data_IF_180243221597
#
_entry.id   IF_180243221597
#
_cell.length_a   1.000
_cell.length_b   1.000
_cell.length_c   1.000
_cell.angle_alpha   90.00
_cell.angle_beta   90.00
_cell.angle_gamma   90.00
#
_symmetry.space_group_name_H-M   'P 1'
#
loop_
_entity.id
_entity.type
_entity.pdbx_description
1 polymer ?
#
# COMPACT_ATOMS: atom_id res chain seq x y z
N UNK A 1 20.41 11.14 1.54
CA UNK A 1 20.23 10.22 1.87
C UNK A 1 19.08 9.34 1.95
N UNK A 2 17.78 10.01 2.64
CA UNK A 2 15.99 9.22 2.57
C UNK A 2 15.57 8.84 1.20
N UNK A 3 16.27 9.50 -0.27
CA UNK A 3 15.67 9.21 -1.12
C UNK A 3 16.10 7.74 -1.73
N UNK A 4 17.54 7.55 -1.33
CA UNK A 4 18.48 6.50 -2.29
C UNK A 4 18.07 5.23 -1.41
N UNK A 5 17.83 5.46 -0.06
CA UNK A 5 17.58 4.31 0.91
C UNK A 5 15.51 3.75 0.41
N UNK A 6 14.58 5.16 0.46
CA UNK A 6 13.41 4.19 -0.22
C UNK A 6 13.65 3.83 -1.66
N UNK A 7 14.48 4.01 -2.23
CA UNK A 7 14.77 3.23 -3.53
C UNK A 7 15.35 1.64 -3.44
N UNK A 8 16.43 1.98 -2.38
CA UNK A 8 16.79 0.33 -2.12
C UNK A 8 15.90 -0.54 -1.65
N UNK A 9 14.95 0.25 -0.64
CA UNK A 9 13.80 -1.13 -0.34
C UNK A 9 12.79 -1.16 -1.39
N UNK A 10 13.11 -0.26 -1.97
CA UNK A 10 11.65 -0.82 -3.29
C UNK A 10 12.28 -2.08 -4.29
N UNK A 11 13.47 -1.83 -4.39
CA UNK A 11 14.39 -3.08 -5.43
C UNK A 11 14.43 -3.76 -4.39
N UNK A 12 14.81 -3.85 -3.54
CA UNK A 12 14.92 -5.02 -2.52
C UNK A 12 13.68 -5.78 -2.38
N UNK A 13 12.36 -5.14 -2.00
CA UNK A 13 11.41 -5.99 -2.03
C UNK A 13 10.78 -6.58 -3.45
N UNK A 14 11.24 -5.73 -4.28
CA UNK A 14 11.11 -6.51 -5.63
C UNK A 14 12.11 -7.64 -5.95
N UNK A 15 13.16 -8.28 -5.03
CA UNK A 15 13.87 -9.38 -5.12
C UNK A 15 15.19 -8.98 -5.75
N UNK A 16 15.51 -7.34 -6.09
CA UNK A 16 16.86 -6.93 -6.67
C UNK A 16 18.16 -6.97 -5.50
N UNK A 17 19.08 -7.29 -5.62
CA UNK A 17 19.60 -6.55 -4.43
C UNK A 17 20.59 -5.09 -5.00
N UNK A 18 20.31 -4.16 -3.77
CA UNK A 18 21.21 -2.89 -4.24
C UNK A 18 22.31 -2.46 -2.96
N UNK A 19 23.47 -1.93 -3.98
CA UNK A 19 24.65 -1.32 -3.08
C UNK A 19 24.56 -0.08 -3.35
N UNK A 20 24.87 0.72 -2.04
CA UNK A 20 24.92 1.92 -2.30
C UNK A 20 26.52 2.73 -1.88
N UNK A 21 26.84 2.97 -3.18
CA UNK A 21 28.53 2.85 -2.51
C UNK A 21 28.85 5.02 -2.73
N UNK A 22 29.98 5.34 -2.62
CA UNK A 22 30.27 6.88 -2.93
C UNK A 22 30.70 7.05 -4.41
N UNK A 23 30.06 7.34 -5.17
CA UNK A 23 30.22 7.46 -6.25
C UNK A 23 31.56 8.61 -7.09
N UNK A 24 32.19 9.23 -6.25
CA UNK A 24 33.15 9.86 -6.28
C UNK A 24 34.63 9.21 -6.46
N UNK A 25 34.56 8.21 -5.16
CA UNK A 25 35.92 7.29 -5.34
C UNK A 25 35.50 6.32 -6.83
N UNK A 26 36.36 6.62 -7.80
CA UNK A 26 36.22 5.75 -9.01
C UNK A 26 35.95 3.69 -8.49
N UNK A 27 36.90 3.62 -7.61
CA UNK A 27 37.66 2.36 -7.08
C UNK A 27 36.21 1.71 -6.54
N UNK A 28 35.42 2.05 -6.07
CA UNK A 28 34.40 1.98 -5.16
C UNK A 28 33.21 1.45 -6.15
N UNK A 29 33.22 2.54 -7.15
CA UNK A 29 31.91 1.95 -8.30
C UNK A 29 32.42 0.50 -8.70
N UNK A 30 33.69 0.51 -9.35
CA UNK A 30 34.41 -0.52 -9.75
C UNK A 30 34.32 -2.04 -9.10
N UNK A 31 34.84 -1.85 -7.95
CA UNK A 31 34.27 -2.80 -6.89
C UNK A 31 33.32 -3.03 -6.41
N UNK A 32 32.42 -2.34 -6.32
CA UNK A 32 30.75 -2.79 -6.09
C UNK A 32 30.10 -3.66 -7.16
N UNK A 33 30.58 -2.97 -8.93
CA UNK A 33 30.30 -4.00 -10.10
C UNK A 33 30.88 -5.49 -9.77
N UNK A 34 32.16 -5.39 -9.15
CA UNK A 34 33.17 -6.69 -9.16
C UNK A 34 32.46 -7.34 -7.95
N UNK A 35 31.15 -6.90 -7.22
CA UNK A 35 31.11 -7.62 -6.16
C UNK A 35 31.67 -7.43 -4.47
N UNK A 36 32.92 -6.92 -4.67
CA UNK A 36 33.64 -6.23 -3.14
C UNK A 36 32.54 -5.78 -2.73
N UNK A 37 33.37 -5.52 -0.89
CA UNK A 37 32.51 -5.43 -0.11
C UNK A 37 33.02 -3.19 0.01
N UNK A 38 31.87 -2.78 -1.07
CA UNK A 38 32.16 -1.40 -1.05
C UNK A 38 31.05 -0.89 -0.69
N UNK A 39 30.84 0.04 0.07
CA UNK A 39 29.61 0.78 0.12
C UNK A 39 28.78 -0.39 1.30
N UNK A 40 27.10 0.46 1.17
CA UNK A 40 26.39 -0.42 1.85
C UNK A 40 25.79 -1.42 0.71
N UNK A 41 25.31 -3.01 1.42
CA UNK A 41 24.91 -3.74 0.55
C UNK A 41 23.52 -3.94 1.53
N UNK A 42 22.14 -3.59 0.59
CA UNK A 42 20.95 -3.97 1.20
C UNK A 42 20.53 -5.24 0.57
N UNK A 43 20.25 -6.34 1.26
CA UNK A 43 19.99 -7.61 0.45
C UNK A 43 18.31 -8.04 0.59
N UNK A 44 18.24 -8.51 -0.68
CA UNK A 44 16.61 -8.86 -1.44
C UNK A 44 15.88 -9.49 -0.06
N UNK A 45 14.88 -9.39 -0.13
CA UNK A 45 13.75 -9.33 1.07
C UNK A 45 12.86 -11.10 0.80
N UNK A 46 12.45 -11.45 1.36
CA UNK A 46 11.72 -12.81 1.35
C UNK A 46 10.44 -12.97 0.41
N UNK A 47 10.42 -13.37 -0.38
CA UNK A 47 8.87 -12.83 -1.29
C UNK A 47 8.94 -11.61 -2.35
N UNK A 48 8.13 -12.19 -3.22
CA UNK A 48 8.05 -11.35 -4.41
C UNK A 48 6.98 -10.56 -4.05
N UNK A 49 7.26 -9.22 -3.71
CA UNK A 49 5.84 -8.29 -4.07
C UNK A 49 5.68 -7.98 -5.70
N UNK A 50 4.02 -8.01 -6.03
CA UNK A 50 4.10 -7.65 -7.38
C UNK A 50 4.14 -6.19 -7.73
N UNK A 51 4.78 -6.11 -9.09
CA UNK A 51 5.50 -4.25 -9.33
C UNK A 51 3.72 -3.78 -9.09
N UNK A 52 2.62 -4.03 -9.39
CA UNK A 52 1.55 -3.25 -8.54
C UNK A 52 1.67 -2.79 -7.12
N UNK A 53 2.32 -3.77 -6.24
CA UNK A 53 1.93 -3.40 -4.83
C UNK A 53 3.08 -2.21 -4.67
N UNK A 54 4.35 -2.25 -5.11
CA UNK A 54 4.97 -1.92 -4.93
C UNK A 54 5.08 -0.47 -5.37
N UNK A 55 4.43 -0.22 -6.35
CA UNK A 55 4.20 0.76 -7.85
C UNK A 55 3.17 1.78 -6.19
N UNK A 56 1.92 0.75 -5.85
CA UNK A 56 0.77 1.98 -4.84
C UNK A 56 1.51 1.94 -3.60
N UNK A 57 2.28 1.04 -3.17
CA UNK A 57 3.30 1.52 -2.16
C UNK A 57 4.14 2.29 -2.15
N UNK A 58 4.60 2.56 -2.88
CA UNK A 58 6.08 3.87 -3.04
C UNK A 58 5.60 4.73 -3.97
N UNK A 59 4.96 4.71 -4.90
CA UNK A 59 4.61 6.01 -6.31
C UNK A 59 3.27 6.55 -6.41
N UNK A 60 2.46 5.53 -5.91
CA UNK A 60 1.06 6.08 -6.00
C UNK A 60 0.56 7.27 -4.76
N UNK A 61 0.35 8.39 -4.81
CA UNK A 61 0.09 9.21 -4.16
C UNK A 61 -1.08 8.72 -2.91
N UNK A 62 -1.10 8.83 -2.05
CA UNK A 62 -2.83 8.70 -0.97
C UNK A 62 -3.41 9.93 -1.23
N UNK A 63 -4.57 9.73 -1.75
CA UNK A 63 -5.60 11.43 -1.57
C UNK A 63 -6.51 11.37 -0.60
N UNK A 64 -6.84 10.38 0.39
CA UNK A 64 -7.34 10.61 1.58
C UNK A 64 -6.79 9.36 2.13
N UNK A 65 -8.05 9.39 3.54
CA UNK A 65 -7.68 8.21 4.47
C UNK A 65 -8.98 7.52 4.80
N UNK A 66 -8.96 6.39 5.16
CA UNK A 66 -9.98 5.43 5.59
C UNK A 66 -9.59 4.75 6.70
N UNK A 67 -10.57 4.85 7.87
CA UNK A 67 -10.32 4.55 8.88
C UNK A 67 -11.22 3.11 9.39
N UNK A 68 -11.00 1.88 9.82
CA UNK A 68 -11.10 0.65 9.96
C UNK A 68 -11.27 0.35 11.45
N UNK A 69 -12.46 -0.75 11.48
CA UNK A 69 -12.58 -1.55 12.70
C UNK A 69 -11.46 -2.47 12.90
N UNK A 70 -11.57 -2.94 14.14
CA UNK A 70 -10.51 -3.93 14.57
C UNK A 70 -10.84 -5.45 13.71
N UNK A 71 -11.95 -5.66 13.52
CA UNK A 71 -12.09 -6.87 12.57
C UNK A 71 -12.28 -6.56 11.39
N UNK A 72 -12.35 -5.51 10.90
CA UNK A 72 -11.39 -5.23 9.23
C UNK A 72 -9.88 -5.38 9.32
N UNK A 73 -9.39 -4.38 10.36
CA UNK A 73 -7.54 -4.67 10.27
C UNK A 73 -7.33 -6.15 10.28
N UNK A 74 -8.40 -7.22 11.36
CA UNK A 74 -7.66 -8.36 11.33
C UNK A 74 -7.87 -9.47 10.05
N UNK A 75 -8.63 -8.89 9.21
CA UNK A 75 -9.29 -9.32 8.32
C UNK A 75 -8.18 -9.60 7.02
N UNK A 76 -7.82 -7.70 6.80
CA UNK A 76 -6.73 -7.47 6.20
C UNK A 76 -5.92 -8.05 6.39
N UNK A 77 -5.31 -8.15 7.60
CA UNK A 77 -3.69 -8.36 7.63
C UNK A 77 -3.72 -10.20 7.97
N UNK A 78 -4.38 -10.82 7.94
CA UNK A 78 -4.26 -11.80 8.64
C UNK A 78 -5.43 -12.75 7.67
N UNK A 79 -6.09 -12.89 7.01
CA UNK A 79 -6.77 -13.69 5.90
C UNK A 79 -6.81 -12.73 4.25
N UNK A 80 -5.90 -11.86 4.41
CA UNK A 80 -5.77 -11.46 3.12
C UNK A 80 -7.15 -10.65 2.19
N UNK A 81 -8.01 -10.83 3.03
CA UNK A 81 -9.66 -10.21 2.04
C UNK A 81 -9.64 -8.86 1.72
N UNK A 82 -10.50 -8.88 0.92
CA UNK A 82 -10.78 -6.97 0.56
C UNK A 82 -11.56 -6.59 2.00
N UNK A 83 -11.36 -5.12 2.01
CA UNK A 83 -12.36 -4.72 2.54
C UNK A 83 -13.61 -4.08 2.05
N UNK A 84 -14.44 -4.27 2.58
CA UNK A 84 -16.01 -4.43 2.78
C UNK A 84 -16.26 -2.67 3.45
N UNK A 85 -17.40 -1.99 2.96
CA UNK A 85 -17.92 -0.85 3.90
C UNK A 85 -18.84 -1.39 5.29
N UNK A 86 -18.94 -1.76 5.08
CA UNK A 86 -19.47 -2.66 7.15
C UNK A 86 -18.18 -2.49 7.89
N UNK A 87 -17.01 -2.75 7.38
CA UNK A 87 -15.71 -2.45 8.37
C UNK A 87 -15.02 -0.90 7.98
N UNK A 88 -15.89 0.07 7.34
CA UNK A 88 -15.20 1.46 7.31
C UNK A 88 -15.72 1.99 8.41
N UNK A 89 -15.29 2.64 9.33
CA UNK A 89 -16.01 3.77 10.73
C UNK A 89 -15.35 5.24 10.21
N UNK A 90 -14.58 5.23 9.44
CA UNK A 90 -14.52 6.92 8.84
C UNK A 90 -13.77 6.98 7.75
N UNK A 91 -14.22 8.17 6.87
CA UNK A 91 -13.52 8.49 5.20
C UNK A 91 -13.26 10.38 5.65
N UNK A 92 -11.65 10.27 5.33
CA UNK A 92 -11.28 11.85 5.39
C UNK A 92 -10.16 12.12 3.95
N UNK A 93 -10.49 13.28 3.86
CA UNK A 93 -10.24 13.44 2.57
C UNK A 93 -11.04 13.51 0.87
N UNK A 94 -10.60 13.91 -0.25
CA UNK A 94 -11.65 13.70 -1.51
C UNK A 94 -11.04 13.24 -2.31
N UNK A 95 -11.24 12.08 -2.94
CA UNK A 95 -11.08 11.34 -3.97
C UNK A 95 -12.10 10.30 -4.65
N UNK A 96 -11.69 10.29 -5.53
CA UNK A 96 -12.40 9.41 -6.63
C UNK A 96 -12.76 7.60 -6.60
N UNK A 97 -13.78 6.99 -7.25
CA UNK A 97 -13.09 5.35 -7.75
C UNK A 97 -11.26 5.49 -8.55
N UNK A 98 -10.90 4.52 -7.82
CA UNK A 98 -9.61 4.52 -8.40
C UNK A 98 -8.74 5.14 -7.80
N UNK A 99 -8.72 6.04 -6.93
CA UNK A 99 -7.71 6.53 -6.06
C UNK A 99 -6.78 6.04 -4.96
N UNK A 100 -5.74 6.31 -4.53
CA UNK A 100 -5.14 5.65 -3.30
C UNK A 100 -5.60 6.51 -2.57
N UNK A 101 -5.91 5.43 -1.28
CA UNK A 101 -6.24 6.02 -0.15
C UNK A 101 -5.32 5.23 0.83
N UNK A 102 -4.97 6.02 2.36
CA UNK A 102 -4.31 4.89 3.00
C UNK A 102 -5.34 4.48 4.60
N UNK A 103 -5.35 3.40 4.11
CA UNK A 103 -5.91 2.54 5.44
C UNK A 103 -5.80 2.43 6.95
N UNK A 104 -6.42 2.82 7.92
CA UNK A 104 -6.09 2.90 9.56
C UNK A 104 -6.92 2.29 10.39
N UNK A 105 -6.36 1.53 11.55
CA UNK A 105 -7.11 1.30 12.31
C UNK A 105 -6.64 1.57 13.82
N UNK A 106 -7.48 2.41 14.98
CA UNK A 106 -7.01 2.82 16.22
C UNK A 106 -5.96 3.94 16.01
N UNK A 107 -5.83 5.09 14.52
CA UNK A 107 -4.91 5.73 14.87
C UNK A 107 -3.81 5.11 13.81
N UNK A 108 -3.20 3.65 13.89
CA UNK A 108 -2.27 2.84 13.19
C UNK A 108 -2.17 3.00 11.64
N UNK A 109 -1.38 3.01 10.60
CA UNK A 109 -1.20 2.48 9.94
C UNK A 109 -1.34 0.96 9.72
N UNK A 110 -2.54 0.17 8.25
CA UNK A 110 -2.73 -1.06 8.55
C UNK A 110 -2.13 -1.10 6.80
N UNK A 111 -2.24 -0.33 6.18
CA UNK A 111 -1.83 -0.17 4.44
C UNK A 111 -2.31 1.03 3.41
N UNK A 112 -1.95 0.48 1.99
CA UNK A 112 -2.58 1.33 1.22
C UNK A 112 -3.20 0.64 0.04
N UNK A 113 -4.31 1.48 -0.17
CA UNK A 113 -5.49 0.40 -1.44
C UNK A 113 -5.69 1.55 -2.63
N UNK A 114 -6.61 0.86 -3.47
CA UNK A 114 -7.21 1.59 -4.48
C UNK A 114 -8.63 1.82 -3.93
N UNK A 115 -9.09 2.40 -3.92
CA UNK A 115 -10.82 2.24 -3.16
C UNK A 115 -11.50 2.28 -4.37
N UNK A 116 -12.83 1.45 -4.70
CA UNK A 116 -14.21 1.35 -5.30
C UNK A 116 -14.71 2.59 -5.50
N UNK A 117 -15.03 3.18 -4.30
CA UNK A 117 -16.07 4.56 -4.39
C UNK A 117 -15.22 5.96 -4.36
N UNK A 118 -15.78 7.13 -4.33
CA UNK A 118 -15.71 8.09 -4.52
C UNK A 118 -15.68 8.33 -2.98
N UNK A 119 -15.26 9.61 -2.37
CA UNK A 119 -15.34 9.88 -0.81
C UNK A 119 -16.68 9.82 -0.26
N UNK A 120 -17.29 10.38 -1.29
CA UNK A 120 -18.93 11.22 -0.74
C UNK A 120 -20.04 10.01 -0.85
N UNK A 121 -19.07 8.71 -1.92
CA UNK A 121 -20.37 7.58 -1.92
C UNK A 121 -19.69 6.55 -0.81
N UNK A 122 -18.67 6.84 -0.32
CA UNK A 122 -18.05 6.09 0.87
C UNK A 122 -18.98 6.30 2.12
N UNK A 123 -18.50 7.89 2.42
CA UNK A 123 -19.24 8.15 3.61
C UNK A 123 -20.93 7.75 3.84
N UNK A 124 -21.26 7.52 2.42
CA UNK A 124 -22.88 7.30 2.53
C UNK A 124 -23.06 5.99 3.15
N UNK A 125 -22.21 4.62 2.65
CA UNK A 125 -22.13 3.24 2.89
C UNK A 125 -21.69 2.60 3.76
N UNK A 126 -20.82 3.65 4.47
CA UNK A 126 -19.72 2.94 5.68
C UNK A 126 -20.43 2.42 6.87
N UNK A 127 -19.95 1.30 7.75
CA UNK A 127 -20.48 0.49 8.39
C UNK A 127 -21.99 -0.56 7.86
N UNK A 128 -22.23 -0.26 6.59
CA UNK A 128 -23.49 -0.92 6.39
C UNK A 128 -22.84 -1.92 5.50
N UNK A 129 -23.67 -3.33 5.02
CA UNK A 129 -23.53 -4.68 5.14
C UNK A 129 -23.96 -4.66 3.47
N UNK A 130 -23.59 -5.53 2.79
CA UNK A 130 -23.01 -5.41 1.55
C UNK A 130 -24.85 -5.13 1.09
N UNK A 131 -25.66 -6.05 1.36
CA UNK A 131 -27.33 -6.09 0.86
C UNK A 131 -27.57 -4.91 1.11
N UNK A 132 -27.14 -3.89 2.09
CA UNK A 132 -27.63 -2.53 2.36
C UNK A 132 -26.88 -1.51 1.40
N UNK A 133 -26.10 -1.55 0.82
CA UNK A 133 -25.07 -1.19 0.25
C UNK A 133 -25.75 -0.82 -1.51
N UNK A 134 -25.86 -2.64 -1.90
CA UNK A 134 -27.25 -2.49 -3.20
C UNK A 134 -28.11 -1.74 -3.17
N UNK A 135 -28.98 -1.46 -1.56
CA UNK A 135 -29.71 -0.64 -1.86
C UNK A 135 -29.74 0.61 -2.03
N UNK A 136 -28.39 1.27 -1.80
CA UNK A 136 -28.83 2.79 -1.58
C UNK A 136 -27.68 2.94 -2.68
N UNK A 137 -26.53 1.95 -3.54
CA UNK A 137 -25.88 2.16 -4.63
C UNK A 137 -25.97 0.92 -5.92
N UNK A 138 -27.16 0.37 -6.48
CA UNK A 138 -27.43 -0.60 -7.00
C UNK A 138 -26.31 -1.02 -7.88
N UNK A 139 -25.42 0.15 -8.41
CA UNK A 139 -24.01 -0.30 -9.31
C UNK A 139 -23.27 -0.64 -8.66
N UNK A 140 -22.86 -0.36 -7.48
CA UNK A 140 -21.35 -0.27 -6.73
C UNK A 140 -21.02 -2.26 -6.85
N UNK A 141 -19.73 -1.79 -6.94
CA UNK A 141 -18.73 -3.09 -6.02
C UNK A 141 -19.24 -3.14 -4.72
N UNK A 142 -18.86 -4.73 -4.54
CA UNK A 142 -19.19 -4.98 -3.15
C UNK A 142 -18.38 -4.72 -2.03
N UNK A 143 -16.77 -4.38 -2.48
CA UNK A 143 -15.60 -4.10 -2.08
C UNK A 143 -15.49 -2.59 -1.62
N UNK A 144 -15.14 -1.88 -0.66
CA UNK A 144 -14.58 -0.81 -0.07
C UNK A 144 -12.76 -0.33 -1.07
N UNK A 145 -11.88 -1.73 -0.70
CA UNK A 145 -10.63 -1.83 -1.49
C UNK A 145 -10.45 -3.19 -1.68
N UNK A 146 -10.57 -3.46 -2.73
CA UNK A 146 -9.96 -5.10 -3.20
C UNK A 146 -8.53 -5.27 -2.84
N UNK A 147 -8.58 -7.08 -2.31
CA UNK A 147 -7.38 -7.58 -1.98
C UNK A 147 -6.24 -7.54 -3.26
N UNK A 148 -6.10 -7.46 -3.65
CA UNK A 148 -5.47 -7.47 -4.90
C UNK A 148 -5.28 -6.06 -5.13
N UNK A 149 -5.51 -5.05 -4.84
CA UNK A 149 -5.54 -3.87 -5.47
C UNK A 149 -5.14 -3.07 -3.94
N UNK A 150 -4.78 -3.76 -2.77
CA UNK A 150 -4.15 -3.20 -1.32
C UNK A 150 -2.74 -4.26 -0.76
N UNK A 151 -1.64 -3.27 -0.76
CA UNK A 151 -1.11 -3.40 0.18
C UNK A 151 -0.84 -3.17 1.50
N UNK A 152 -0.18 -4.46 2.12
CA UNK A 152 -0.41 -3.70 4.13
C UNK A 152 1.77 -2.92 3.89
N UNK A 153 1.74 -2.24 4.92
CA UNK A 153 2.38 -1.76 5.26
C UNK A 153 3.52 -2.24 6.48
#
# INVERSE_FOLDING_TARGET
MRSKVVAAEMATAAGIPVTIANGIERDDVAGALAGERVGTRFVPQRGRVSSFKLWLRYAKPARGRVTVDDGAELALRERGTSLLPVGVVEVEGDFEAGDAVEVRCGGRPVGKGIVGYSAGELRRIKGMKTEEVRKVLPRATEEAVHRDYFVLD
#
